data_IF_110393709907
#
_entry.id   IF_110393709907
#
_cell.length_a   1.000
_cell.length_b   1.000
_cell.length_c   1.000
_cell.angle_alpha   90.00
_cell.angle_beta   90.00
_cell.angle_gamma   90.00
#
_symmetry.space_group_name_H-M   'P 1'
#
loop_
_entity.id
_entity.type
_entity.pdbx_description
1 polymer ?
#
# COMPACT_ATOMS: atom_id res chain seq x y z
N UNK A 1 -39.30 12.23 43.24
CA UNK A 1 -40.10 13.26 42.98
C UNK A 1 -39.63 14.40 42.43
N UNK A 2 -39.77 14.65 41.01
CA UNK A 2 -40.78 15.64 40.19
C UNK A 2 -40.24 16.58 40.03
N UNK A 3 -40.22 17.26 39.14
CA UNK A 3 -40.40 18.17 38.02
C UNK A 3 -41.36 19.53 38.21
N UNK A 4 -41.30 20.77 37.92
CA UNK A 4 -41.05 21.04 36.25
C UNK A 4 -40.84 22.56 36.21
N UNK A 5 -40.71 22.66 35.03
CA UNK A 5 -41.09 24.10 34.24
C UNK A 5 -39.97 24.63 33.65
N UNK A 6 -40.07 24.64 31.44
CA UNK A 6 -40.94 25.32 31.13
C UNK A 6 -40.35 26.57 30.51
N UNK A 7 -40.21 27.46 29.95
CA UNK A 7 -40.37 26.98 28.43
C UNK A 7 -39.84 28.12 27.39
N UNK A 8 -39.28 28.12 25.85
CA UNK A 8 -39.64 28.56 24.64
C UNK A 8 -38.42 29.90 24.13
N UNK A 9 -37.27 29.07 22.98
CA UNK A 9 -37.25 29.85 21.72
C UNK A 9 -37.12 31.24 22.07
N UNK A 10 -36.23 32.03 20.72
CA UNK A 10 -36.00 31.50 19.72
C UNK A 10 -34.34 31.12 18.61
N UNK A 11 -34.47 31.76 17.78
CA UNK A 11 -33.54 30.97 16.47
C UNK A 11 -32.61 32.39 16.20
N UNK A 12 -31.28 32.18 15.11
CA UNK A 12 -30.98 33.26 14.70
C UNK A 12 -29.28 34.23 14.51
N UNK A 13 -28.70 33.16 13.60
CA UNK A 13 -27.41 33.84 13.27
C UNK A 13 -26.88 35.32 13.76
N UNK A 14 -25.14 35.08 14.24
CA UNK A 14 -24.37 35.89 14.20
C UNK A 14 -23.02 35.80 13.93
N UNK A 15 -22.61 36.81 12.95
CA UNK A 15 -21.61 37.07 12.13
C UNK A 15 -20.77 37.82 12.93
N UNK A 16 -19.24 37.41 13.37
CA UNK A 16 -18.35 38.20 13.08
C UNK A 16 -17.38 38.93 13.85
N UNK A 17 -15.83 39.22 13.71
CA UNK A 17 -14.70 40.13 13.88
C UNK A 17 -13.73 40.09 14.74
N UNK A 18 -12.57 39.33 13.74
CA UNK A 18 -11.30 40.39 13.79
C UNK A 18 -10.25 40.01 12.87
N UNK A 19 -10.25 40.50 11.72
CA UNK A 19 -9.61 41.57 11.23
C UNK A 19 -8.32 41.66 11.90
N UNK A 20 -7.40 41.69 10.92
CA UNK A 20 -6.13 42.73 10.76
C UNK A 20 -5.40 42.76 9.76
N UNK A 21 -5.65 43.65 8.50
CA UNK A 21 -5.16 43.99 7.30
C UNK A 21 -3.42 43.61 7.01
N UNK A 22 -2.56 43.50 5.97
CA UNK A 22 -3.13 43.92 4.64
C UNK A 22 -2.23 45.75 4.84
N UNK A 23 -1.67 45.74 3.22
CA UNK A 23 -1.00 46.49 2.81
C UNK A 23 -0.43 46.57 1.27
N UNK A 24 -0.57 46.82 0.32
CA UNK A 24 -0.53 46.32 -0.98
C UNK A 24 0.74 47.68 -1.36
N UNK A 25 1.22 48.04 -2.86
CA UNK A 25 1.76 48.38 -3.26
C UNK A 25 3.52 49.16 -3.69
N UNK A 26 3.20 49.64 -5.36
CA UNK A 26 4.56 49.64 -5.76
C UNK A 26 4.84 49.42 -7.23
N UNK A 27 4.26 49.61 -7.96
CA UNK A 27 4.56 50.07 -9.33
C UNK A 27 6.10 50.87 -9.44
N UNK A 28 6.98 50.35 -10.04
CA UNK A 28 8.42 51.19 -10.42
C UNK A 28 8.47 50.62 -12.00
N UNK A 29 8.39 51.73 -12.88
CA UNK A 29 9.04 52.08 -14.00
C UNK A 29 11.01 52.23 -13.84
N UNK A 30 11.33 51.25 -14.58
CA UNK A 30 12.82 51.42 -15.31
C UNK A 30 13.28 50.96 -16.75
N UNK A 31 13.47 52.25 -17.49
CA UNK A 31 13.75 51.71 -18.48
C UNK A 31 15.07 51.49 -18.81
N UNK A 32 15.29 50.50 -20.01
CA UNK A 32 16.60 49.65 -19.89
C UNK A 32 17.11 49.60 -21.54
N UNK A 33 17.70 49.94 -21.74
CA UNK A 33 17.90 49.75 -23.22
C UNK A 33 18.85 48.05 -24.03
N UNK A 34 18.33 47.33 -24.73
CA UNK A 34 19.62 46.38 -25.23
C UNK A 34 19.96 45.50 -25.28
N UNK A 35 19.16 44.43 -25.85
CA UNK A 35 19.60 43.00 -26.81
C UNK A 35 18.26 42.05 -27.17
N UNK A 36 17.87 42.49 -28.32
CA UNK A 36 17.00 41.16 -29.40
C UNK A 36 17.30 40.11 -28.81
N UNK A 37 16.76 39.45 -27.71
CA UNK A 37 17.25 37.85 -27.41
C UNK A 37 15.48 37.20 -27.98
N UNK A 38 15.44 36.42 -29.24
CA UNK A 38 14.75 35.90 -29.97
C UNK A 38 14.30 34.94 -28.36
N UNK A 39 12.87 34.83 -28.26
CA UNK A 39 12.60 33.93 -27.07
C UNK A 39 12.42 32.27 -27.55
N UNK A 40 13.57 31.48 -27.44
CA UNK A 40 13.74 30.44 -27.48
C UNK A 40 12.75 29.71 -26.78
N UNK A 41 11.63 29.24 -27.27
CA UNK A 41 11.01 28.58 -26.80
C UNK A 41 11.90 27.21 -26.35
N UNK A 42 11.94 27.06 -24.28
CA UNK A 42 11.79 25.87 -24.38
C UNK A 42 11.29 24.93 -24.56
N UNK A 43 11.56 24.40 -26.27
CA UNK A 43 10.77 22.74 -26.04
C UNK A 43 10.90 22.03 -25.47
N UNK A 44 10.19 21.59 -23.96
CA UNK A 44 10.28 20.69 -23.30
C UNK A 44 10.69 19.39 -24.15
N UNK A 45 11.95 18.84 -24.04
CA UNK A 45 12.30 17.48 -24.61
C UNK A 45 11.35 16.56 -23.99
N UNK A 46 10.64 15.95 -24.68
CA UNK A 46 10.01 14.75 -24.73
C UNK A 46 10.61 13.43 -23.56
N UNK A 47 10.32 13.43 -22.23
CA UNK A 47 10.13 12.64 -21.28
C UNK A 47 10.26 11.48 -21.79
N UNK A 48 11.38 10.90 -22.26
CA UNK A 48 11.75 9.47 -22.52
C UNK A 48 11.69 8.51 -21.40
N UNK A 49 10.38 8.30 -21.50
CA UNK A 49 9.77 6.94 -20.94
C UNK A 49 10.92 5.77 -20.90
N UNK A 50 11.58 5.63 -19.76
CA UNK A 50 12.22 4.70 -19.94
C UNK A 50 11.43 3.19 -19.33
N UNK A 51 11.72 2.75 -20.47
CA UNK A 51 10.29 1.56 -21.27
C UNK A 51 10.87 -0.11 -20.29
N UNK A 52 9.85 0.21 -19.12
CA UNK A 52 10.68 -0.79 -18.22
C UNK A 52 10.75 -1.92 -19.12
N UNK A 53 11.30 -2.91 -19.17
CA UNK A 53 11.49 -3.90 -20.06
C UNK A 53 10.65 -4.87 -19.56
N UNK A 54 9.31 -5.52 -20.51
CA UNK A 54 8.77 -6.19 -20.30
C UNK A 54 9.49 -7.71 -19.85
N UNK A 55 8.86 -7.97 -18.58
CA UNK A 55 9.63 -9.42 -18.22
C UNK A 55 8.82 -10.27 -18.59
N UNK A 56 7.51 -9.87 -18.80
CA UNK A 56 6.39 -11.19 -18.72
C UNK A 56 5.29 -10.65 -17.50
N UNK A 57 4.15 -11.61 -17.46
CA UNK A 57 3.17 -11.18 -16.65
C UNK A 57 2.45 -12.28 -15.98
N UNK A 58 1.58 -12.77 -15.23
CA UNK A 58 0.80 -13.67 -14.38
C UNK A 58 -0.52 -13.81 -15.60
N UNK A 59 -1.20 -14.85 -15.49
CA UNK A 59 -2.26 -14.44 -16.14
C UNK A 59 -3.38 -15.11 -14.81
N UNK A 60 -4.36 -14.27 -14.59
CA UNK A 60 -5.19 -14.52 -13.42
C UNK A 60 -5.84 -15.29 -13.49
N UNK A 61 -6.38 -16.30 -15.02
CA UNK A 61 -7.60 -17.06 -14.74
C UNK A 61 -6.72 -18.51 -14.14
N UNK A 62 -5.45 -18.45 -14.22
CA UNK A 62 -4.76 -19.57 -13.69
C UNK A 62 -5.34 -20.00 -12.55
N UNK A 63 -5.15 -21.61 -12.05
CA UNK A 63 -5.36 -21.62 -10.74
C UNK A 63 -4.79 -21.42 -9.52
N UNK A 64 -5.34 -21.14 -8.62
CA UNK A 64 -4.21 -20.51 -7.35
C UNK A 64 -4.28 -21.58 -6.76
N UNK A 65 -2.47 -21.79 -6.18
CA UNK A 65 -2.49 -22.89 -5.14
C UNK A 65 -2.02 -22.48 -3.81
N UNK A 66 -2.14 -23.38 -2.64
CA UNK A 66 -2.11 -22.29 -1.22
C UNK A 66 -0.27 -22.73 -1.57
N UNK A 67 0.40 -21.55 -0.46
CA UNK A 67 1.53 -21.26 0.04
C UNK A 67 1.16 -21.66 1.83
N UNK A 68 0.47 -20.98 2.15
CA UNK A 68 0.61 -20.66 3.77
C UNK A 68 -0.74 -20.75 4.04
N UNK A 69 -1.24 -21.81 5.04
CA UNK A 69 -3.05 -22.33 5.46
C UNK A 69 -2.49 -22.22 6.92
N UNK A 70 -3.68 -21.32 7.45
CA UNK A 70 -4.11 -21.30 8.94
C UNK A 70 -3.00 -20.77 9.72
N UNK A 71 -2.18 -19.95 9.80
CA UNK A 71 -1.18 -19.74 10.71
C UNK A 71 -1.41 -18.23 11.05
N UNK A 72 -0.21 -18.32 12.42
CA UNK A 72 -0.74 -17.19 13.14
C UNK A 72 0.58 -16.18 12.78
N UNK A 73 0.29 -14.81 13.10
CA UNK A 73 1.36 -13.62 13.75
C UNK A 73 1.40 -13.97 14.89
N UNK A 74 2.36 -12.42 15.30
CA UNK A 74 2.14 -11.84 16.65
C UNK A 74 1.34 -11.51 17.18
N UNK A 75 0.77 -10.71 16.38
CA UNK A 75 -0.63 -9.87 16.38
C UNK A 75 -1.51 -10.62 16.43
N UNK A 76 -2.05 -11.87 16.90
CA UNK A 76 -3.47 -12.53 16.67
C UNK A 76 -4.70 -12.24 16.84
N UNK A 77 -4.85 -10.80 17.53
CA UNK A 77 -6.46 -10.43 16.92
C UNK A 77 -6.88 -9.31 16.07
N UNK A 78 -5.52 -8.78 15.35
CA UNK A 78 -5.63 -8.02 14.17
C UNK A 78 -5.66 -8.55 12.61
N UNK A 79 -6.62 -8.27 11.39
CA UNK A 79 -6.33 -8.66 10.60
C UNK A 79 -4.77 -8.41 9.90
N UNK A 80 -4.23 -9.38 9.46
CA UNK A 80 -3.25 -8.40 8.31
C UNK A 80 -3.47 -7.91 7.45
N UNK A 81 -3.17 -6.73 7.21
CA UNK A 81 -3.53 -5.57 6.24
C UNK A 81 -2.43 -5.53 4.74
N UNK A 82 -1.05 -6.59 4.93
CA UNK A 82 -0.23 -6.51 3.95
C UNK A 82 0.63 -7.95 4.20
N UNK A 83 1.66 -7.70 3.28
CA UNK A 83 3.21 -8.91 3.42
C UNK A 83 3.94 -8.39 2.39
N UNK A 84 4.89 -8.57 2.90
CA UNK A 84 5.98 -9.04 1.32
C UNK A 84 7.21 -9.79 1.92
N UNK A 85 7.77 -10.65 0.48
CA UNK A 85 8.90 -11.06 1.22
C UNK A 85 10.27 -10.66 0.50
N UNK A 86 11.32 -10.96 1.79
CA UNK A 86 12.67 -11.28 1.09
C UNK A 86 13.47 -12.76 0.47
N UNK A 87 13.62 -12.24 -0.75
CA UNK A 87 13.28 -13.57 -1.24
C UNK A 87 14.93 -14.40 -0.90
N UNK A 88 15.53 -13.46 -0.56
CA UNK A 88 17.16 -14.06 0.01
C UNK A 88 17.24 -14.06 0.61
N UNK A 89 16.95 -13.70 1.73
CA UNK A 89 17.15 -14.01 3.81
C UNK A 89 15.84 -15.00 3.81
N UNK A 90 15.05 -15.55 2.69
CA UNK A 90 13.82 -16.58 3.15
C UNK A 90 13.04 -16.31 3.89
N UNK A 91 12.13 -14.81 4.56
CA UNK A 91 11.68 -14.43 5.11
C UNK A 91 9.64 -13.79 4.44
N UNK A 92 9.14 -14.29 5.09
CA UNK A 92 8.12 -13.57 4.88
C UNK A 92 8.01 -12.16 6.09
N UNK A 93 7.50 -11.02 5.90
CA UNK A 93 6.68 -10.09 6.30
C UNK A 93 5.17 -9.96 6.31
N UNK A 94 4.59 -10.01 7.52
CA UNK A 94 3.35 -9.24 7.52
C UNK A 94 3.36 -8.10 8.30
N UNK A 95 2.49 -6.97 7.99
CA UNK A 95 1.98 -5.85 8.50
C UNK A 95 0.28 -6.02 9.05
N UNK A 96 -0.06 -5.61 10.25
CA UNK A 96 -0.89 -5.03 10.93
C UNK A 96 -0.66 -4.20 12.25
N UNK A 97 -2.25 -4.04 12.75
CA UNK A 97 -2.44 -3.44 13.57
C UNK A 97 -1.70 -3.70 14.97
N UNK A 98 -0.61 -3.37 15.99
CA UNK A 98 -0.58 -4.68 16.89
C UNK A 98 -2.16 -4.80 17.85
N UNK A 99 -1.67 -5.90 18.50
CA UNK A 99 -2.70 -6.21 19.75
C UNK A 99 -2.90 -5.42 20.47
N UNK A 100 -4.03 -4.50 20.94
CA UNK A 100 -4.46 -3.65 22.21
C UNK A 100 -3.67 -2.27 21.13
N UNK A 101 -3.29 -1.77 20.23
CA UNK A 101 -3.08 -0.92 19.66
C UNK A 101 -4.15 0.13 19.01
N UNK A 102 -3.80 1.34 18.90
CA UNK A 102 -5.32 2.16 18.06
C UNK A 102 -5.09 2.26 16.67
N UNK A 103 -5.91 3.12 16.15
CA UNK A 103 -5.78 3.35 14.78
C UNK A 103 -4.36 3.98 13.57
N UNK A 104 -4.32 3.53 12.80
CA UNK A 104 -2.88 4.20 12.15
C UNK A 104 -1.70 3.74 13.15
N UNK A 105 -1.62 2.58 14.06
CA UNK A 105 -0.47 2.31 14.82
C UNK A 105 -0.42 0.77 14.20
N UNK A 106 0.99 0.35 13.50
CA UNK A 106 1.38 -0.44 12.88
C UNK A 106 2.61 -1.49 13.56
N UNK A 107 2.65 -2.33 13.40
CA UNK A 107 3.46 -3.43 13.95
C UNK A 107 3.64 -4.55 12.61
N UNK A 108 5.24 -5.28 12.62
CA UNK A 108 5.23 -6.70 11.67
C UNK A 108 5.90 -7.59 12.42
N UNK A 109 5.39 -8.65 11.98
CA UNK A 109 5.95 -10.06 12.19
C UNK A 109 6.89 -10.30 11.19
N UNK A 110 7.86 -10.98 11.40
CA UNK A 110 8.82 -11.67 10.21
C UNK A 110 8.41 -13.36 10.81
N UNK A 111 8.19 -14.11 9.24
CA UNK A 111 8.22 -15.63 9.56
C UNK A 111 8.67 -16.37 8.41
N UNK A 112 9.17 -17.41 8.97
CA UNK A 112 9.57 -18.68 7.86
C UNK A 112 8.49 -18.84 6.38
N UNK A 113 9.02 -19.27 5.70
CA UNK A 113 8.16 -19.57 4.20
C UNK A 113 7.08 -21.32 4.99
N UNK A 114 7.93 -21.61 6.45
CA UNK A 114 6.82 -22.37 6.46
C UNK A 114 5.54 -21.88 7.75
N UNK A 115 5.63 -20.56 7.96
CA UNK A 115 4.95 -19.69 8.96
C UNK A 115 5.13 -19.75 10.34
N UNK A 116 6.63 -19.92 10.61
CA UNK A 116 7.04 -19.76 11.72
C UNK A 116 7.40 -18.68 12.20
N UNK A 117 6.47 -18.02 13.38
CA UNK A 117 7.26 -16.62 13.55
C UNK A 117 8.73 -16.65 14.50
N UNK A 118 9.44 -15.77 13.72
CA UNK A 118 10.78 -15.39 13.92
C UNK A 118 11.10 -14.15 14.80
N UNK A 119 10.57 -13.39 14.74
CA UNK A 119 10.01 -11.84 15.09
C UNK A 119 9.57 -10.90 15.02
N UNK A 120 8.99 -10.44 15.84
CA UNK A 120 8.05 -9.10 15.66
C UNK A 120 8.94 -7.95 16.13
N UNK A 121 8.31 -5.94 15.50
CA UNK A 121 8.73 -4.65 15.34
C UNK A 121 7.22 -4.20 15.40
N UNK A 122 7.04 -3.26 16.24
CA UNK A 122 6.12 -2.00 16.27
C UNK A 122 6.72 -1.40 15.98
N UNK A 123 5.79 -0.29 14.92
CA UNK A 123 6.53 0.74 14.10
C UNK A 123 5.59 1.86 14.83
N UNK A 124 4.56 2.52 15.31
CA UNK A 124 4.31 2.89 15.62
C UNK A 124 2.67 3.39 14.80
N UNK A 125 2.57 4.98 14.75
CA UNK A 125 1.26 5.24 14.06
C UNK A 125 2.29 5.83 12.40
N UNK A 126 1.62 5.08 11.26
CA UNK A 126 2.34 5.29 10.36
C UNK A 126 1.31 5.24 9.27
N UNK A 127 -0.02 4.30 9.23
CA UNK A 127 -0.62 4.04 8.31
C UNK A 127 -2.30 2.90 8.55
N UNK A 128 -2.25 3.22 7.33
CA UNK A 128 -3.13 1.16 7.47
C UNK A 128 -2.01 0.03 7.38
N UNK A 129 -1.23 -0.07 6.31
CA UNK A 129 -0.31 -0.84 6.10
C UNK A 129 -0.82 -1.34 5.14
N UNK A 130 -1.80 -1.21 3.85
CA UNK A 130 -2.47 -2.57 2.70
C UNK A 130 -0.78 -2.36 1.53
N UNK A 131 -0.15 -2.03 2.00
CA UNK A 131 1.19 -2.35 0.64
C UNK A 131 2.43 -2.11 1.86
N UNK A 132 3.10 -3.06 1.59
CA UNK A 132 4.62 -2.87 1.82
C UNK A 132 5.77 -3.78 1.18
N UNK A 133 7.10 -3.22 1.18
CA UNK A 133 7.65 -3.60 0.90
C UNK A 133 9.18 -3.99 1.22
N UNK A 134 9.99 -5.61 1.05
CA UNK A 134 10.97 -5.69 1.49
C UNK A 134 11.94 -4.95 0.58
N UNK A 135 13.60 -5.35 1.02
CA UNK A 135 14.11 -4.62 -0.07
C UNK A 135 15.90 -5.17 0.72
N UNK A 136 16.64 -6.19 0.01
CA UNK A 136 17.58 -6.90 0.86
C UNK A 136 19.22 -6.04 0.92
N UNK A 137 19.52 -5.88 2.33
CA UNK A 137 21.06 -5.54 2.19
C UNK A 137 21.94 -6.32 3.08
N UNK A 138 22.97 -7.29 2.30
CA UNK A 138 23.35 -8.53 2.54
C UNK A 138 22.31 -9.01 3.39
N UNK A 139 23.03 -9.37 4.75
CA UNK A 139 21.81 -10.75 5.44
C UNK A 139 20.71 -9.38 6.51
N UNK A 140 20.49 -8.03 6.42
CA UNK A 140 19.56 -7.57 6.96
C UNK A 140 18.69 -7.30 5.68
N UNK A 141 17.34 -7.33 6.27
CA UNK A 141 16.20 -6.83 5.71
C UNK A 141 15.99 -5.44 5.86
N UNK A 142 15.55 -4.58 5.07
CA UNK A 142 14.82 -2.98 5.17
C UNK A 142 13.50 -2.81 4.90
N UNK A 143 12.85 -2.73 5.48
CA UNK A 143 11.07 -2.46 5.28
C UNK A 143 10.88 -0.97 4.41
N UNK A 144 10.06 -1.08 3.40
CA UNK A 144 9.32 -0.07 3.00
C UNK A 144 7.65 -0.13 3.59
N UNK A 145 7.57 1.47 4.23
CA UNK A 145 5.86 1.04 4.98
C UNK A 145 5.48 2.51 4.53
N UNK A 146 4.32 2.92 4.85
CA UNK A 146 3.46 3.99 5.20
C UNK A 146 4.81 4.88 6.15
N UNK A 147 4.27 6.23 6.15
CA UNK A 147 4.70 7.21 6.93
C UNK A 147 3.91 8.53 6.94
N UNK A 148 4.09 9.05 7.74
CA UNK A 148 3.29 10.08 8.28
C UNK A 148 1.72 10.16 8.17
N UNK A 149 1.44 9.66 9.89
CA UNK A 149 0.05 9.18 9.57
C UNK A 149 -1.18 10.51 9.67
N UNK A 150 -2.37 10.34 8.81
CA UNK A 150 -3.35 11.17 8.72
C UNK A 150 -4.46 10.60 9.03
N UNK A 151 -4.84 10.65 10.71
CA UNK A 151 -6.04 10.36 11.25
C UNK A 151 -7.18 10.59 10.52
N UNK A 152 -7.26 11.84 9.36
CA UNK A 152 -8.62 12.19 8.59
C UNK A 152 -9.19 10.96 7.51
N UNK A 153 -8.51 9.91 7.61
CA UNK A 153 -7.70 9.14 5.84
C UNK A 153 -7.52 7.90 6.53
N UNK A 154 -6.77 7.51 8.18
CA UNK A 154 -6.45 6.30 8.00
C UNK A 154 -5.42 5.55 7.39
N UNK A 155 -4.71 6.60 6.85
CA UNK A 155 -3.03 6.51 6.04
C UNK A 155 -1.87 7.48 6.15
N UNK A 156 -0.92 6.70 4.98
CA UNK A 156 0.11 7.55 5.73
C UNK A 156 0.03 8.79 4.51
N UNK A 157 1.25 9.80 4.57
CA UNK A 157 1.50 10.71 3.74
C UNK A 157 2.60 10.43 2.73
N UNK A 158 3.31 9.80 3.20
CA UNK A 158 4.56 9.76 2.74
C UNK A 158 5.02 7.94 2.99
N UNK A 159 6.34 7.95 2.62
CA UNK A 159 6.86 6.19 2.82
C UNK A 159 7.92 6.75 4.07
N UNK A 160 8.64 5.72 4.51
CA UNK A 160 9.84 5.29 5.02
C UNK A 160 10.66 3.65 4.38
N UNK A 161 11.87 4.18 4.87
CA UNK A 161 12.86 2.99 4.97
C UNK A 161 13.77 2.33 5.69
N UNK A 162 13.79 1.39 6.97
CA UNK A 162 14.26 1.30 7.84
C UNK A 162 14.74 -0.02 7.86
N UNK A 163 15.94 -0.66 8.67
CA UNK A 163 15.77 -1.79 9.00
C UNK A 163 15.07 -2.86 9.87
N UNK A 164 14.85 -3.71 9.29
CA UNK A 164 13.55 -4.88 10.70
C UNK A 164 14.88 -5.14 11.66
N UNK A 165 14.39 -4.56 12.96
CA UNK A 165 15.26 -5.39 14.01
C UNK A 165 14.07 -5.51 14.93
N UNK A 166 14.16 -7.37 14.98
CA UNK A 166 13.33 -8.04 16.10
C UNK A 166 13.25 -7.30 17.63
N UNK A 167 12.15 -7.24 18.49
CA UNK A 167 11.71 -6.38 19.36
C UNK A 167 12.15 -4.22 19.38
N UNK A 168 12.42 -4.27 18.15
CA UNK A 168 13.12 -2.90 17.76
C UNK A 168 11.88 -2.12 17.70
N UNK A 169 12.17 -0.56 17.04
CA UNK A 169 11.42 0.07 16.96
C UNK A 169 12.30 0.64 15.83
N UNK A 170 11.33 1.60 14.42
CA UNK A 170 11.56 2.03 13.31
C UNK A 170 13.04 3.03 13.17
N UNK A 171 13.69 2.65 12.90
CA UNK A 171 15.49 3.68 12.52
C UNK A 171 15.50 3.83 10.97
N UNK A 172 14.79 5.20 10.93
CA UNK A 172 14.80 5.57 9.18
C UNK A 172 15.84 5.72 8.41
N UNK A 173 16.29 5.31 7.53
CA UNK A 173 17.22 5.73 6.39
C UNK A 173 16.83 6.63 5.90
N UNK A 174 15.35 6.53 5.44
CA UNK A 174 14.54 7.44 4.42
C UNK A 174 13.10 7.54 4.88
N UNK A 175 12.76 9.30 4.79
CA UNK A 175 11.43 9.49 5.22
C UNK A 175 11.26 10.95 4.57
N UNK A 176 9.89 10.21 3.99
CA UNK A 176 9.37 11.60 2.84
C UNK A 176 8.26 11.40 2.11
N UNK A 177 7.82 11.94 1.07
CA UNK A 177 6.56 12.11 0.35
C UNK A 177 7.00 12.18 -1.45
N UNK A 178 7.47 11.17 -2.21
CA UNK A 178 8.10 11.77 -3.42
C UNK A 178 6.79 11.59 -4.19
N UNK A 179 5.78 12.26 -3.92
CA UNK A 179 4.23 12.36 -4.62
C UNK A 179 3.87 13.77 -3.87
N UNK A 180 4.84 14.65 -3.55
CA UNK A 180 4.20 16.04 -3.18
C UNK A 180 4.19 17.02 -3.92
N UNK A 181 5.42 16.53 -4.76
CA UNK A 181 5.03 17.77 -5.85
C UNK A 181 3.71 17.34 -6.65
N UNK A 182 3.04 16.45 -7.15
CA UNK A 182 1.39 16.50 -7.43
C UNK A 182 0.29 16.56 -6.22
N UNK A 183 0.93 16.82 -4.91
CA UNK A 183 -0.17 16.93 -3.78
C UNK A 183 -0.64 15.26 -3.15
N UNK A 184 0.34 14.34 -3.65
CA UNK A 184 0.21 12.94 -3.27
C UNK A 184 -0.21 13.06 -1.78
N UNK A 185 -1.04 12.16 -1.45
CA UNK A 185 -1.23 11.59 -0.17
C UNK A 185 -1.33 9.98 -0.06
N UNK A 186 -2.28 9.29 0.51
CA UNK A 186 -2.46 7.96 0.93
C UNK A 186 -1.06 7.22 0.35
N UNK A 187 -0.26 7.31 0.66
CA UNK A 187 0.84 6.80 -0.24
C UNK A 187 1.42 5.39 0.60
N UNK A 188 1.36 4.40 -0.15
CA UNK A 188 1.71 3.16 0.02
C UNK A 188 2.61 2.42 -0.89
N UNK A 189 3.66 2.23 -0.85
CA UNK A 189 5.20 1.27 -1.57
C UNK A 189 5.15 0.10 -1.79
N UNK A 190 5.31 -0.54 -2.87
CA UNK A 190 5.64 -1.85 -3.24
C UNK A 190 6.70 -1.99 -3.92
N UNK A 191 7.41 -3.22 -3.71
CA UNK A 191 9.17 -3.66 -4.10
C UNK A 191 8.85 -4.45 -4.95
N UNK A 192 9.25 -4.80 -6.32
CA UNK A 192 10.08 -5.33 -7.20
C UNK A 192 11.40 -5.89 -7.04
N UNK A 193 11.57 -7.35 -6.79
CA UNK A 193 13.12 -7.56 -6.14
C UNK A 193 13.67 -7.37 -7.60
N UNK A 194 13.22 -8.36 -7.69
CA UNK A 194 13.48 -9.02 -9.60
C UNK A 194 14.07 -7.76 -10.94
N UNK A 195 13.13 -6.67 -10.84
CA UNK A 195 13.37 -5.91 -11.73
C UNK A 195 13.47 -4.25 -11.15
N UNK A 196 14.37 -5.01 -9.80
CA UNK A 196 15.15 -3.43 -8.68
C UNK A 196 13.74 -2.20 -8.53
N UNK A 197 12.49 -2.20 -9.02
CA UNK A 197 11.40 -1.38 -8.46
C UNK A 197 10.97 -1.24 -7.77
N UNK A 198 11.11 0.26 -7.06
CA UNK A 198 9.85 0.49 -6.02
C UNK A 198 9.13 1.14 -6.53
N UNK A 199 8.00 0.49 -6.21
CA UNK A 199 6.26 1.35 -7.21
C UNK A 199 5.66 1.92 -5.56
N UNK A 200 5.30 3.62 -6.09
CA UNK A 200 4.49 3.90 -4.82
C UNK A 200 2.89 4.04 -5.44
N UNK A 201 1.96 3.75 -5.10
CA UNK A 201 0.81 4.10 -5.46
C UNK A 201 -0.18 5.04 -4.46
N UNK A 202 -0.62 6.37 -4.77
CA UNK A 202 -1.03 7.34 -4.38
C UNK A 202 -2.17 8.16 -4.93
N UNK A 203 -2.81 8.78 -3.45
CA UNK A 203 -3.88 9.69 -4.40
C UNK A 203 -3.72 11.24 -4.71
N UNK A 204 -3.92 11.38 -5.43
CA UNK A 204 -4.52 13.09 -6.55
C UNK A 204 -5.60 13.28 -6.60
N UNK A 205 -6.11 14.52 -6.19
CA UNK A 205 -7.46 15.05 -6.93
C UNK A 205 -8.64 13.78 -6.58
N UNK A 206 -8.66 12.40 -5.87
CA UNK A 206 -9.31 12.01 -5.54
C UNK A 206 -9.25 10.47 -6.53
N UNK A 207 -8.00 10.82 -7.42
CA UNK A 207 -7.92 9.49 -8.10
C UNK A 207 -6.42 9.02 -7.62
N UNK A 208 -6.78 7.56 -7.62
CA UNK A 208 -5.38 6.82 -7.49
C UNK A 208 -4.41 6.76 -8.84
N UNK A 209 -2.95 6.48 -8.55
CA UNK A 209 -1.44 6.87 -9.15
C UNK A 209 -0.67 6.03 -8.69
N UNK A 210 -0.22 5.40 -9.83
CA UNK A 210 1.08 4.57 -9.20
C UNK A 210 2.63 5.63 -10.15
N UNK A 211 3.10 5.38 -9.51
CA UNK A 211 4.97 5.97 -9.47
C UNK A 211 5.95 4.63 -9.53
N UNK A 212 6.90 4.70 -10.69
CA UNK A 212 7.60 4.08 -10.33
C UNK A 212 9.14 4.68 -10.27
N UNK A 213 10.07 4.03 -9.60
CA UNK A 213 11.64 4.24 -9.36
C UNK A 213 12.29 3.31 -9.33
N UNK A 214 13.39 3.06 -9.70
CA UNK A 214 14.61 2.43 -9.50
C UNK A 214 14.90 2.42 -8.00
N UNK A 215 14.76 1.55 -7.56
CA UNK A 215 14.90 0.59 -5.78
C UNK A 215 16.33 1.00 -5.42
N UNK A 216 17.51 0.91 -6.27
CA UNK A 216 18.72 1.50 -5.81
C UNK A 216 18.49 3.00 -5.60
N UNK A 217 18.25 3.74 -6.26
CA UNK A 217 18.41 5.11 -6.39
C UNK A 217 17.46 5.32 -5.35
N UNK A 218 16.09 4.87 -5.35
CA UNK A 218 14.82 5.29 -3.89
C UNK A 218 15.76 5.05 -2.90
N UNK A 219 16.67 3.91 -2.68
CA UNK A 219 17.43 3.12 -1.00
C UNK A 219 18.14 4.06 -0.67
N UNK A 220 18.78 5.06 -1.62
CA UNK A 220 19.91 6.29 -1.33
C UNK A 220 19.01 7.66 -1.06
N UNK A 221 17.57 7.43 -1.28
CA UNK A 221 17.31 8.92 -0.57
C UNK A 221 16.51 9.40 -2.17
N UNK A 222 17.29 9.32 -3.36
CA UNK A 222 17.03 9.80 -4.63
C UNK A 222 15.45 9.39 -5.58
N UNK A 223 14.79 10.37 -5.56
CA UNK A 223 13.60 10.22 -6.15
C UNK A 223 13.52 10.72 -7.20
N UNK A 224 14.82 11.79 -7.61
CA UNK A 224 14.53 12.81 -8.83
C UNK A 224 14.41 11.77 -10.37
N UNK A 225 14.34 10.61 -10.56
CA UNK A 225 13.87 10.17 -11.66
C UNK A 225 12.47 9.29 -11.58
N UNK A 226 11.51 9.58 -11.86
CA UNK A 226 10.08 9.01 -12.25
C UNK A 226 10.65 7.79 -13.29
N UNK A 227 10.27 6.69 -13.71
CA UNK A 227 10.73 6.25 -14.79
C UNK A 227 9.10 5.82 -15.22
N UNK A 228 7.75 5.35 -14.29
CA UNK A 228 6.91 5.32 -15.19
C UNK A 228 5.84 6.05 -14.08
N UNK A 229 4.83 6.95 -14.62
CA UNK A 229 3.70 7.27 -13.80
C UNK A 229 2.73 7.31 -14.95
N UNK A 230 1.48 6.63 -13.96
CA UNK A 230 0.00 6.38 -14.77
C UNK A 230 -1.14 6.76 -13.72
N UNK A 231 -1.95 7.15 -14.14
CA UNK A 231 -3.27 7.15 -13.46
C UNK A 231 -4.43 5.79 -13.29
N UNK A 232 -4.81 4.73 -12.24
CA UNK A 232 -5.35 4.20 -12.30
C UNK A 232 -6.97 3.92 -12.85
N UNK A 233 -7.55 3.61 -13.78
CA UNK A 233 -8.60 3.57 -14.42
C UNK A 233 -9.57 3.36 -13.30
N UNK A 234 -11.09 3.43 -13.06
CA UNK A 234 -11.95 3.65 -11.73
C UNK A 234 -11.89 1.58 -11.92
N UNK A 235 -11.99 1.42 -10.66
CA UNK A 235 -12.13 -0.11 -10.47
C UNK A 235 -13.29 -0.24 -9.06
N UNK A 236 -14.08 -1.13 -9.53
CA UNK A 236 -15.37 -1.16 -8.26
C UNK A 236 -14.55 -2.05 -7.65
N UNK A 237 -15.00 -2.43 -6.37
CA UNK A 237 -15.06 -3.22 -4.74
C UNK A 237 -14.03 -2.51 -4.04
N UNK A 238 -13.99 -3.21 -2.90
CA UNK A 238 -13.18 -2.40 -1.51
C UNK A 238 -11.31 -3.11 -2.15
N UNK A 239 -10.84 -2.10 -2.49
CA UNK A 239 -9.60 -2.02 -2.43
C UNK A 239 -8.93 -2.93 -1.25
N UNK A 240 -8.48 -3.84 -1.39
CA UNK A 240 -7.40 -5.15 -0.14
C UNK A 240 -6.38 -4.95 -0.58
N UNK A 241 -5.17 -4.63 -1.61
CA UNK A 241 -3.73 -4.80 -1.47
C UNK A 241 -3.54 -4.72 -2.99
N UNK A 242 -2.05 -4.39 -3.29
CA UNK A 242 -1.30 -4.33 -4.41
C UNK A 242 -0.39 -4.44 -4.57
N UNK A 243 0.74 -4.79 -5.44
CA UNK A 243 1.92 -5.12 -5.46
C UNK A 243 2.53 -4.81 -7.14
N UNK A 244 3.70 -4.29 -7.44
CA UNK A 244 4.17 -4.11 -8.98
C UNK A 244 5.13 -5.48 -9.19
N UNK A 245 5.02 -5.50 -10.29
CA UNK A 245 6.13 -6.61 -10.83
C UNK A 245 6.82 -5.97 -13.07
N UNK A 246 7.32 -5.82 -12.94
CA UNK A 246 7.48 -5.10 -13.97
C UNK A 246 7.33 -4.02 -14.20
N UNK A 247 6.43 -4.58 -15.68
CA UNK A 247 5.34 -3.12 -16.04
C UNK A 247 4.13 -3.17 -15.54
N UNK A 248 3.93 -4.19 -14.70
CA UNK A 248 2.82 -4.52 -14.27
C UNK A 248 2.32 -4.24 -12.97
N UNK A 249 0.94 -3.50 -12.69
CA UNK A 249 0.68 -3.25 -10.84
C UNK A 249 -0.67 -4.57 -10.93
N UNK A 250 -0.67 -5.42 -9.87
CA UNK A 250 -1.31 -6.23 -9.60
C UNK A 250 -2.54 -5.59 -8.54
N UNK A 251 -3.78 -5.92 -8.32
CA UNK A 251 -4.73 -5.04 -7.75
C UNK A 251 -5.57 -6.42 -6.94
N UNK A 252 -5.98 -6.41 -5.80
CA UNK A 252 -6.40 -7.61 -4.95
C UNK A 252 -8.17 -6.65 -4.75
N UNK A 253 -9.09 -7.12 -5.11
CA UNK A 253 -10.10 -5.98 -4.13
C UNK A 253 -11.27 -7.45 -3.60
N UNK A 254 -11.41 -6.99 -2.75
CA UNK A 254 -12.85 -7.71 -2.38
C UNK A 254 -13.17 -7.72 -0.78
N UNK A 255 -14.49 -8.04 -0.19
CA UNK A 255 -15.19 -8.00 1.07
C UNK A 255 -14.71 -8.98 2.27
N UNK A 256 -14.69 -9.33 3.11
CA UNK A 256 -15.13 -10.46 4.31
C UNK A 256 -16.29 -11.23 4.11
N UNK A 257 -16.30 -12.18 4.00
CA UNK A 257 -17.44 -13.34 3.86
C UNK A 257 -18.68 -12.46 5.64
N UNK A 258 -20.13 -12.51 4.57
CA UNK A 258 -20.74 -11.95 5.64
C UNK A 258 -22.28 -12.39 4.93
N UNK A 259 -23.43 -11.91 5.55
CA UNK A 259 -24.87 -12.38 4.93
C UNK A 259 -24.99 -11.38 3.30
N UNK A 260 -24.45 -10.36 3.39
CA UNK A 260 -24.13 -10.12 1.88
C UNK A 260 -23.05 -10.08 0.92
N UNK A 261 -22.26 -10.93 1.29
CA UNK A 261 -21.44 -11.18 0.62
C UNK A 261 -20.49 -12.95 1.25
N UNK A 262 -21.83 -14.10 1.31
CA UNK A 262 -21.57 -15.15 1.37
C UNK A 262 -20.55 -15.75 0.44
N UNK A 263 -19.94 -16.79 0.83
CA UNK A 263 -19.07 -17.53 0.32
C UNK A 263 -19.51 -17.96 -0.98
N UNK A 264 -18.82 -18.35 -2.01
CA UNK A 264 -17.37 -18.38 -2.21
C UNK A 264 -17.14 -16.42 -2.22
N UNK A 265 -17.91 -15.28 -1.56
CA UNK A 265 -17.35 -14.18 -1.80
C UNK A 265 -17.02 -13.21 -3.09
N UNK A 266 -16.73 -11.85 -2.97
CA UNK A 266 -16.30 -10.70 -3.96
C UNK A 266 -15.17 -10.63 -4.25
N UNK A 267 -14.21 -12.00 -3.95
CA UNK A 267 -12.44 -12.28 -4.15
C UNK A 267 -11.81 -11.59 -5.85
N UNK A 268 -11.63 -10.39 -5.99
CA UNK A 268 -11.35 -9.94 -7.53
C UNK A 268 -9.43 -9.88 -7.71
N UNK A 269 -9.07 -9.95 -8.52
CA UNK A 269 -7.91 -9.99 -9.16
C UNK A 269 -7.88 -8.72 -10.18
N UNK A 270 -6.88 -7.80 -10.64
CA UNK A 270 -6.53 -7.34 -11.88
C UNK A 270 -4.99 -7.03 -11.58
N UNK A 271 -5.01 -6.71 -13.60
CA UNK A 271 -3.59 -6.42 -13.62
C UNK A 271 -4.03 -5.19 -14.61
N UNK A 272 -2.70 -3.94 -14.19
CA UNK A 272 -3.03 -3.07 -15.00
C UNK A 272 -1.66 -2.86 -15.79
N UNK A 273 -1.63 -2.73 -17.16
CA UNK A 273 -0.11 -1.91 -17.73
C UNK A 273 0.14 -0.53 -17.58
N UNK A 274 1.30 -0.35 -16.48
CA UNK A 274 1.60 0.89 -16.62
C UNK A 274 2.67 1.54 -17.65
N UNK A 275 2.53 1.13 -19.41
CA UNK A 275 2.84 1.73 -20.53
C UNK A 275 2.03 2.37 -20.95
N UNK A 276 0.47 1.75 -20.71
CA UNK A 276 -0.76 2.08 -21.47
C UNK A 276 -1.59 2.31 -20.59
N UNK A 277 -1.54 1.99 -19.14
CA UNK A 277 -2.73 2.56 -18.38
C UNK A 277 -4.01 2.29 -18.38
N UNK A 278 -3.97 1.14 -19.06
CA UNK A 278 -5.64 -0.06 -18.98
C UNK A 278 -4.90 -1.20 -18.42
N UNK A 279 -6.45 -1.58 -17.99
CA UNK A 279 -6.40 -3.08 -16.88
C UNK A 279 -6.30 -4.21 -18.77
N UNK A 280 -4.91 -4.93 -18.18
CA UNK A 280 -4.37 -5.56 -19.62
C UNK A 280 -5.61 -7.22 -19.15
N UNK A 281 -5.54 -7.02 -17.72
CA UNK A 281 -6.72 -8.31 -17.41
C UNK A 281 -7.59 -8.04 -16.13
N UNK A 282 -8.35 -8.46 -16.02
CA UNK A 282 -9.44 -8.31 -14.92
C UNK A 282 -10.92 -7.85 -14.64
N UNK A 283 -11.47 -7.51 -13.77
CA UNK A 283 -11.60 -8.57 -12.99
C UNK A 283 -11.54 -9.66 -12.87
N UNK A 284 -10.65 -10.17 -12.71
CA UNK A 284 -10.93 -11.70 -12.71
C UNK A 284 -11.41 -12.32 -11.15
N UNK A 285 -12.45 -13.26 -10.49
CA UNK A 285 -12.82 -13.99 -9.27
C UNK A 285 -11.56 -15.02 -8.96
N UNK A 286 -11.28 -14.77 -7.87
CA UNK A 286 -10.70 -16.29 -7.30
C UNK A 286 -10.91 -16.39 -5.95
N UNK A 287 -11.38 -18.12 -6.21
CA UNK A 287 -11.96 -18.71 -5.22
C UNK A 287 -10.60 -19.37 -4.72
N UNK A 288 -9.88 -18.95 -4.28
CA UNK A 288 -8.53 -19.53 -3.44
C UNK A 288 -9.01 -18.99 -1.97
N UNK A 289 -8.79 -20.37 -1.29
CA UNK A 289 -9.53 -20.48 0.16
C UNK A 289 -11.46 -20.51 -0.10
N UNK A 290 -11.79 -20.65 -0.85
CA UNK A 290 -13.25 -20.42 -0.46
C UNK A 290 -14.32 -21.21 0.40
N UNK A 291 -13.82 -22.57 0.60
CA UNK A 291 -13.96 -23.13 1.24
C UNK A 291 -13.60 -23.05 3.21
N UNK A 292 -13.14 -21.74 3.51
CA UNK A 292 -13.20 -20.64 4.67
C UNK A 292 -14.36 -20.88 5.22
N UNK A 293 -14.59 -20.53 6.36
CA UNK A 293 -15.79 -20.20 7.30
C UNK A 293 -15.89 -18.61 7.09
N UNK A 294 -14.40 -18.24 7.47
CA UNK A 294 -14.73 -16.36 7.08
C UNK A 294 -13.34 -16.27 6.80
N UNK A 295 -13.47 -15.27 5.76
CA UNK A 295 -12.54 -14.97 4.39
C UNK A 295 -12.21 -13.52 4.57
N UNK A 296 -11.12 -12.80 4.49
CA UNK A 296 -11.26 -11.62 3.88
C UNK A 296 -9.66 -11.67 3.06
N UNK A 297 -10.00 -11.20 2.22
CA UNK A 297 -8.86 -10.93 1.22
C UNK A 297 -8.06 -9.71 1.76
N UNK A 298 -6.29 -10.51 1.55
CA UNK A 298 -5.83 -8.57 2.28
C UNK A 298 -4.11 -9.39 1.52
N UNK A 299 -3.89 -7.99 1.23
CA UNK A 299 -2.43 -7.54 0.84
C UNK A 299 -1.81 -8.78 -0.62
N UNK A 300 -0.89 -8.68 -1.20
CA UNK A 300 -0.23 -8.98 -2.59
C UNK A 300 1.32 -9.06 -2.35
N UNK A 301 1.97 -9.87 -2.83
CA UNK A 301 3.28 -9.52 -3.19
C UNK A 301 3.51 -10.58 -4.83
N UNK A 302 4.48 -9.87 -5.39
CA UNK A 302 5.52 -10.49 -6.53
C UNK A 302 6.51 -11.45 -5.63
N UNK A 303 6.73 -12.23 -6.33
CA UNK A 303 8.48 -13.10 -6.08
C UNK A 303 9.02 -13.64 -7.21
N UNK A 304 10.09 -13.87 -7.47
CA UNK A 304 10.65 -14.97 -7.96
C UNK A 304 11.65 -15.53 -7.17
N UNK A 305 11.08 -17.34 -6.88
CA UNK A 305 12.07 -18.31 -6.65
C UNK A 305 13.58 -18.38 -6.51
N UNK A 306 14.43 -19.14 -6.29
CA UNK A 306 15.84 -19.30 -6.22
C UNK A 306 15.38 -20.30 -7.58
N UNK A 307 14.73 -21.08 -7.62
CA UNK A 307 14.86 -21.60 -8.80
C UNK A 307 13.81 -21.09 -10.52
N UNK A 308 14.13 -20.10 -10.42
CA UNK A 308 13.28 -19.29 -11.56
C UNK A 308 11.90 -18.59 -11.32
N UNK A 309 11.17 -19.97 -10.76
CA UNK A 309 9.61 -20.04 -10.36
C UNK A 309 9.08 -18.38 -10.44
N UNK A 310 8.10 -18.02 -10.75
CA UNK A 310 7.75 -16.47 -11.04
C UNK A 310 6.09 -16.75 -10.19
N UNK A 311 5.77 -16.28 -9.02
CA UNK A 311 5.41 -16.31 -8.39
C UNK A 311 4.24 -14.55 -7.69
N UNK A 312 2.94 -15.15 -7.90
CA UNK A 312 1.73 -14.08 -8.00
C UNK A 312 1.23 -14.27 -6.73
N UNK A 313 1.54 -13.72 -5.06
CA UNK A 313 1.27 -14.03 -4.09
C UNK A 313 0.04 -13.29 -3.86
N UNK A 314 -1.16 -13.39 -2.94
CA UNK A 314 -2.40 -12.84 -2.26
C UNK A 314 -2.77 -13.33 -1.39
N UNK A 315 -3.13 -12.84 -0.09
CA UNK A 315 -3.46 -13.17 1.32
C UNK A 315 -4.88 -13.32 1.67
N UNK A 316 -4.95 -13.73 2.69
CA UNK A 316 -6.22 -13.70 3.23
C UNK A 316 -6.52 -13.89 4.68
N UNK A 317 -7.19 -13.39 5.48
CA UNK A 317 -7.20 -13.34 6.71
C UNK A 317 -8.71 -14.09 7.52
N UNK A 318 -8.75 -15.03 7.77
CA UNK A 318 -9.85 -15.87 8.71
C UNK A 318 -9.85 -17.39 9.16
N UNK A 319 -10.53 -18.16 9.25
CA UNK A 319 -10.72 -19.39 9.78
C UNK A 319 -11.23 -20.61 8.70
N UNK A 320 -10.95 -22.23 8.41
CA UNK A 320 -11.36 -23.01 8.29
C UNK A 320 -12.36 -23.70 8.84
N UNK A 321 -12.17 -23.81 10.24
CA UNK A 321 -12.80 -24.47 11.29
C UNK A 321 -13.93 -23.53 12.36
N UNK A 322 -13.99 -24.24 13.40
CA UNK A 322 -14.57 -23.60 14.39
C UNK A 322 -13.80 -22.87 15.17
N UNK A 323 -14.68 -21.07 15.61
CA UNK A 323 -13.52 -20.36 16.57
C UNK A 323 -13.17 -21.12 17.72
N UNK A 324 -11.78 -20.55 18.35
CA UNK A 324 -11.06 -21.12 19.58
C UNK A 324 -11.59 -20.10 20.80
N UNK A 325 -12.04 -20.70 21.83
CA UNK A 325 -12.73 -19.94 22.39
C UNK A 325 -12.24 -19.20 23.83
N UNK A 326 -10.60 -19.30 23.22
CA UNK A 326 -9.71 -18.41 24.74
C UNK A 326 -9.13 -17.09 24.13
N UNK A 327 -9.87 -16.13 23.78
CA UNK A 327 -8.88 -14.82 23.44
C UNK A 327 -10.02 -13.96 23.77
N UNK A 328 -9.60 -12.66 23.89
CA UNK A 328 -10.50 -11.50 24.55
C UNK A 328 -11.74 -11.42 23.84
N UNK A 329 -11.44 -10.96 22.43
CA UNK A 329 -12.78 -11.24 21.40
C UNK A 329 -13.44 -12.58 21.10
N UNK A 330 -12.35 -13.85 21.52
CA UNK A 330 -12.35 -15.09 21.12
C UNK A 330 -11.75 -15.27 19.81
N UNK A 331 -11.33 -14.30 19.03
CA UNK A 331 -10.71 -14.90 17.46
C UNK A 331 -9.02 -14.22 17.46
N UNK A 332 -8.60 -15.23 17.27
CA UNK A 332 -7.46 -15.23 16.21
C UNK A 332 -7.89 -15.79 15.01
N UNK A 333 -7.13 -14.42 14.37
CA UNK A 333 -7.19 -14.37 12.93
C UNK A 333 -6.09 -14.66 12.28
N UNK A 334 -6.41 -16.19 11.75
CA UNK A 334 -4.96 -16.87 10.74
C UNK A 334 -5.03 -16.27 9.52
N UNK A 335 -3.72 -16.22 8.58
CA UNK A 335 -3.21 -15.80 7.73
C UNK A 335 -3.59 -16.55 6.84
N UNK A 336 -4.06 -17.15 5.49
CA UNK A 336 -3.78 -17.96 4.92
C UNK A 336 -3.01 -17.01 3.44
N UNK A 337 -2.11 -18.00 2.25
CA UNK A 337 -1.28 -16.82 1.39
C UNK A 337 -1.67 -17.97 0.42
N UNK A 338 -2.19 -17.73 -0.83
CA UNK A 338 -2.20 -18.42 -1.89
C UNK A 338 -1.51 -17.20 -2.96
N UNK A 339 -1.38 -18.36 -3.68
CA UNK A 339 -0.37 -17.93 -5.53
C UNK A 339 -0.83 -18.49 -6.79
N UNK A 340 -0.51 -17.34 -7.96
CA UNK A 340 -0.51 -18.01 -9.14
C UNK A 340 0.68 -18.03 -9.57
N UNK A 341 1.48 -19.13 -10.27
CA UNK A 341 2.15 -19.21 -11.30
C UNK A 341 2.63 -19.17 -12.68
N UNK A 342 1.30 -19.28 -13.32
CA UNK A 342 1.27 -19.33 -15.20
C UNK A 342 1.64 -17.98 -15.31
N UNK A 343 2.89 -17.64 -15.66
CA UNK A 343 3.58 -16.61 -15.59
C UNK A 343 4.39 -16.20 -17.25
N UNK A 344 3.97 -15.64 -17.75
CA UNK A 344 4.30 -15.65 -19.85
C UNK A 344 4.71 -14.21 -20.11
#
# INVERSE_FOLDING_TARGET
MTTQQLSTTPDDRGISRRAVLGATGGLALAAGTGLLGVPRRAVAAPSRRAALTSVGSWDLTATSHPFLEDKLTTDTHHTMQSFCFDPNNQWLFTIAQPNGGTAGQLSVTRLSYGGTVSGHMNLGALGHGVSMGAERSGTSTFLWTEYDYDASTDRGRGIQRFQFVDGGTPRPTYRGNPTADEGGVNVTPSVDHWNRLLALKYTVGGSSRFRVYDLDRASAGDFSQVLLQVTQPALAGTFQGWTIFGSYVYLLHGDAYSGTNPSPGNTTLSKLDLSTGAYAQGPVHSNAFGSMTSREPEGMAGYVKADGEHRLYFGFVGHSGTRSAGQPDGIDRPISIAYKNAFS
#
